data_IF_064465482475
#
_entry.id   IF_064465482475
#
_cell.length_a   1.000
_cell.length_b   1.000
_cell.length_c   1.000
_cell.angle_alpha   90.00
_cell.angle_beta   90.00
_cell.angle_gamma   90.00
#
_symmetry.space_group_name_H-M   'P 1'
#
loop_
_entity.id
_entity.type
_entity.pdbx_description
1 polymer ?
#
# COMPACT_ATOMS: atom_id res chain seq x y z
N UNK A 1 14.36 10.00 10.94
CA UNK A 1 13.52 8.75 12.27
C UNK A 1 12.13 9.84 12.34
N UNK A 2 11.31 9.40 12.90
CA UNK A 2 10.04 10.46 13.47
C UNK A 2 10.26 10.77 14.83
N UNK A 3 10.16 12.02 14.79
CA UNK A 3 10.26 12.63 16.43
C UNK A 3 10.27 12.41 17.45
N UNK A 4 8.80 11.16 17.63
CA UNK A 4 8.28 10.61 18.43
C UNK A 4 9.06 8.85 18.75
N UNK A 5 10.40 9.10 17.93
CA UNK A 5 11.21 7.49 18.48
C UNK A 5 10.68 6.13 17.66
N UNK A 6 9.47 6.63 16.89
CA UNK A 6 8.66 5.31 16.30
C UNK A 6 9.27 4.75 15.11
N UNK A 7 9.31 3.82 14.75
CA UNK A 7 9.96 3.51 13.21
C UNK A 7 8.98 3.54 12.28
N UNK A 8 9.29 3.37 11.07
CA UNK A 8 8.63 3.25 9.90
C UNK A 8 9.03 2.72 8.77
N UNK A 9 8.47 1.85 7.49
CA UNK A 9 8.71 0.83 6.92
C UNK A 9 7.92 1.13 5.78
N UNK A 10 8.80 1.00 4.84
CA UNK A 10 7.40 1.78 3.63
C UNK A 10 7.71 0.25 2.25
N UNK A 11 6.32 0.04 1.69
CA UNK A 11 6.40 -0.91 0.59
C UNK A 11 6.24 -0.58 -0.62
N UNK A 12 7.50 -0.79 -1.24
CA UNK A 12 7.52 -0.66 -2.83
C UNK A 12 6.23 -1.88 -3.14
N UNK A 13 6.17 -1.33 -5.06
CA UNK A 13 5.18 -2.68 -5.23
C UNK A 13 6.09 -3.77 -5.66
N UNK A 14 7.15 -4.06 -5.78
CA UNK A 14 7.66 -5.75 -6.27
C UNK A 14 7.65 -6.03 -4.24
N UNK A 15 7.88 -5.46 -3.16
CA UNK A 15 7.42 -6.12 -1.94
C UNK A 15 6.41 -6.66 -1.85
N UNK A 16 5.26 -6.21 -2.07
CA UNK A 16 3.96 -6.36 -2.23
C UNK A 16 3.77 -7.60 -2.98
N UNK A 17 4.09 -7.42 -4.96
CA UNK A 17 3.98 -8.51 -5.40
C UNK A 17 4.32 -9.68 -4.80
N UNK A 18 5.85 -9.76 -4.21
CA UNK A 18 6.69 -11.01 -3.75
C UNK A 18 6.08 -11.71 -2.61
N UNK A 19 5.73 -10.90 -1.65
CA UNK A 19 4.51 -11.09 -0.23
C UNK A 19 3.71 -12.00 -0.75
N UNK A 20 2.48 -11.41 -1.67
CA UNK A 20 1.33 -12.18 -2.37
C UNK A 20 1.29 -13.59 -2.99
N UNK A 21 2.70 -13.21 -3.79
CA UNK A 21 2.63 -14.52 -5.38
C UNK A 21 3.29 -15.86 -3.97
N UNK A 22 3.76 -15.52 -3.21
CA UNK A 22 4.74 -16.31 -2.53
C UNK A 22 3.76 -16.93 -1.27
N UNK A 23 2.62 -16.16 -1.03
CA UNK A 23 1.49 -16.99 -0.39
C UNK A 23 0.58 -17.30 -1.12
N UNK A 24 0.27 -17.74 -2.48
CA UNK A 24 0.23 -18.29 -3.67
C UNK A 24 -0.90 -17.94 -4.07
N UNK A 25 -1.24 -16.08 -3.67
CA UNK A 25 -2.40 -15.67 -4.87
C UNK A 25 -1.58 -14.77 -6.21
N UNK A 26 -2.30 -14.85 -7.17
CA UNK A 26 -2.01 -14.74 -8.33
C UNK A 26 -2.32 -12.69 -8.51
N UNK A 27 -1.10 -11.86 -8.65
CA UNK A 27 -1.59 -10.55 -9.01
C UNK A 27 -2.15 -10.57 -10.40
N UNK A 28 -3.51 -9.47 -10.05
CA UNK A 28 -4.08 -8.90 -11.24
C UNK A 28 -4.38 -7.55 -11.28
N UNK A 29 -3.65 -6.83 -10.42
CA UNK A 29 -3.40 -5.37 -10.64
C UNK A 29 -2.77 -4.69 -9.39
N UNK A 30 -1.29 -4.05 -9.62
CA UNK A 30 -0.83 -3.35 -8.80
C UNK A 30 0.02 -2.33 -8.98
N UNK A 31 -0.60 -1.43 -8.24
CA UNK A 31 -0.09 -0.28 -8.67
C UNK A 31 0.07 1.28 -7.56
N UNK A 32 0.87 2.59 -7.84
CA UNK A 32 0.71 3.47 -6.73
C UNK A 32 -0.14 4.31 -7.22
N UNK A 33 -1.34 4.61 -6.58
CA UNK A 33 -2.40 5.56 -6.07
C UNK A 33 -1.86 6.71 -5.71
N UNK A 34 -2.28 7.93 -6.11
CA UNK A 34 -1.66 9.22 -5.80
C UNK A 34 -2.86 10.16 -5.05
N UNK A 35 -3.41 10.54 -4.11
CA UNK A 35 -4.53 10.92 -3.66
C UNK A 35 -4.19 12.17 -2.15
N UNK A 36 -5.21 12.94 -3.02
CA UNK A 36 -5.02 14.27 -2.13
C UNK A 36 -6.43 13.98 -0.81
N UNK A 37 -5.83 13.87 0.09
CA UNK A 37 -6.04 13.83 1.59
C UNK A 37 -6.72 14.93 2.11
N UNK A 38 -7.87 15.72 2.44
CA UNK A 38 -8.27 16.87 2.88
C UNK A 38 -8.84 16.48 4.46
N UNK A 39 -8.15 16.88 5.74
CA UNK A 39 -8.83 17.10 6.97
C UNK A 39 -9.26 18.45 7.09
N UNK A 40 -10.47 18.48 6.72
CA UNK A 40 -11.67 19.75 7.10
C UNK A 40 -11.56 20.42 7.66
N UNK A 41 -11.45 19.75 9.35
CA UNK A 41 -11.40 20.07 10.93
C UNK A 41 -9.89 20.73 10.84
N UNK A 42 -8.68 20.12 10.55
CA UNK A 42 -7.54 21.22 10.61
C UNK A 42 -7.20 22.02 9.51
N UNK A 43 -8.20 22.25 8.47
CA UNK A 43 -7.70 22.76 7.67
C UNK A 43 -6.16 22.40 6.44
N UNK A 44 -6.14 21.42 6.66
CA UNK A 44 -4.86 20.64 6.37
C UNK A 44 -5.40 19.38 4.88
N UNK A 45 -4.64 20.20 4.24
CA UNK A 45 -4.27 18.99 2.68
C UNK A 45 -3.01 18.47 2.68
N UNK A 46 -2.77 17.11 2.13
CA UNK A 46 -2.09 16.24 2.54
C UNK A 46 -2.03 15.51 0.84
N UNK A 47 -0.64 15.18 0.28
CA UNK A 47 -0.84 13.95 -0.95
C UNK A 47 -0.41 12.72 -0.11
N UNK A 48 -0.98 12.33 -0.66
CA UNK A 48 -0.95 10.76 -0.26
C UNK A 48 -0.13 9.93 -1.53
N UNK A 49 0.75 8.96 -1.55
CA UNK A 49 0.49 7.78 -2.18
C UNK A 49 0.87 6.63 -1.76
N UNK A 50 -0.56 5.82 -2.03
CA UNK A 50 -0.37 4.26 -1.39
C UNK A 50 -0.36 3.19 -2.84
N UNK A 51 0.20 2.18 -2.14
CA UNK A 51 -0.20 1.09 -2.98
C UNK A 51 -0.93 0.64 -2.84
N UNK A 52 -2.13 -0.10 -4.16
CA UNK A 52 -3.14 -0.41 -4.18
C UNK A 52 -3.09 -1.73 -4.72
N UNK A 53 -3.36 -3.09 -4.83
CA UNK A 53 -3.35 -4.02 -5.13
C UNK A 53 -4.57 -4.94 -5.24
N UNK A 54 -4.81 -5.54 -6.17
CA UNK A 54 -6.00 -6.86 -6.64
C UNK A 54 -5.03 -7.97 -6.41
N UNK A 55 -5.72 -8.47 -6.16
CA UNK A 55 -4.94 -10.67 -6.14
C UNK A 55 -6.40 -11.30 -6.13
N UNK A 56 -5.65 -12.43 -6.95
CA UNK A 56 -7.02 -13.55 -6.51
C UNK A 56 -6.66 -14.91 -5.94
N UNK A 57 -7.40 -15.27 -4.87
CA UNK A 57 -7.20 -16.12 -4.11
C UNK A 57 -6.66 -17.42 -5.09
N UNK A 58 -6.04 -18.65 -4.56
CA UNK A 58 -5.70 -19.61 -5.06
C UNK A 58 -6.66 -20.49 -5.15
N UNK A 59 -6.74 -20.79 -6.49
CA UNK A 59 -8.05 -22.01 -6.50
C UNK A 59 -8.18 -22.80 -5.44
N UNK A 60 -8.99 -22.98 -4.43
CA UNK A 60 -9.20 -24.76 -3.89
C UNK A 60 -8.93 -25.24 -4.47
N UNK A 61 -7.56 -26.80 -4.22
CA UNK A 61 -7.44 -28.00 -4.92
C UNK A 61 -7.49 -28.93 -3.81
#
# INVERSE_FOLDING_TARGET
>A
MRSDGTRSYFFTLEIVRNLFLNAGFTELELDYCCVKSVNRRKGKSMRRVWVHGKFQKPALS
#
